data_IF_702161257586
#
_entry.id   IF_702161257586
#
_cell.length_a   1.000
_cell.length_b   1.000
_cell.length_c   1.000
_cell.angle_alpha   90.00
_cell.angle_beta   90.00
_cell.angle_gamma   90.00
#
_symmetry.space_group_name_H-M   'P 1'
#
loop_
_entity.id
_entity.type
_entity.pdbx_description
1 polymer ?
#
# COMPACT_ATOMS: atom_id res chain seq x y z
N UNK A 1 -0.39 6.81 -0.54
CA UNK A 1 0.06 6.13 0.61
C UNK A 1 -1.21 4.60 0.33
N UNK A 2 -0.76 3.12 1.00
CA UNK A 2 -1.18 2.10 1.57
C UNK A 2 -0.46 1.35 2.27
N UNK A 3 -2.02 0.39 2.62
CA UNK A 3 -1.78 -0.25 3.82
C UNK A 3 -2.50 -1.64 3.71
N UNK A 4 -1.76 -2.72 4.61
CA UNK A 4 -2.10 -3.92 4.12
C UNK A 4 -3.63 -4.11 4.44
N UNK A 5 -4.64 -4.42 4.19
CA UNK A 5 -6.09 -5.23 4.40
C UNK A 5 -5.90 -6.28 5.88
N UNK A 6 -6.58 -6.09 6.60
CA UNK A 6 -6.76 -6.82 7.59
C UNK A 6 -5.61 -6.99 8.06
N UNK A 7 -4.62 -6.48 8.82
CA UNK A 7 -3.01 -7.00 8.92
C UNK A 7 -3.41 -7.58 10.67
N UNK A 8 -4.18 -6.87 10.80
CA UNK A 8 -4.31 -7.70 12.28
C UNK A 8 -4.84 -9.12 12.32
N UNK A 9 -5.56 -9.27 11.80
CA UNK A 9 -6.32 -10.56 11.10
C UNK A 9 -4.83 -11.92 10.69
N UNK A 10 -3.95 -10.79 10.16
CA UNK A 10 -2.51 -11.64 9.75
C UNK A 10 -1.97 -11.85 11.22
N UNK A 11 -1.82 -11.21 12.19
CA UNK A 11 -1.00 -11.33 13.04
C UNK A 11 -1.74 -11.82 14.10
N UNK A 12 -2.85 -11.91 14.25
CA UNK A 12 -3.89 -12.87 14.96
C UNK A 12 -3.72 -13.95 14.67
N UNK A 13 -3.90 -14.51 13.27
CA UNK A 13 -4.10 -16.17 13.08
C UNK A 13 -2.58 -16.45 12.56
N UNK A 14 -1.16 -15.76 12.49
CA UNK A 14 -0.22 -16.26 12.08
C UNK A 14 0.63 -15.99 13.62
N UNK A 15 0.85 -15.23 13.84
CA UNK A 15 1.70 -14.44 14.95
C UNK A 15 2.28 -13.82 14.04
N UNK A 16 2.75 -12.43 15.05
CA UNK A 16 3.76 -11.33 14.77
C UNK A 16 4.90 -11.71 14.06
N UNK A 17 5.79 -12.58 14.12
CA UNK A 17 6.26 -13.23 12.75
C UNK A 17 6.51 -12.99 11.50
N UNK A 18 4.68 -13.87 11.00
CA UNK A 18 4.79 -14.08 9.78
C UNK A 18 3.58 -12.72 9.47
N UNK A 19 3.27 -11.60 10.85
CA UNK A 19 2.81 -9.99 10.50
C UNK A 19 4.36 -9.50 9.72
N UNK A 20 5.44 -9.49 10.14
CA UNK A 20 6.67 -8.98 9.80
C UNK A 20 6.83 -9.78 8.94
N UNK A 21 7.03 -11.00 7.97
CA UNK A 21 7.37 -11.11 7.23
C UNK A 21 6.45 -10.12 5.60
N UNK A 22 5.07 -10.30 6.10
CA UNK A 22 4.08 -9.63 5.13
C UNK A 22 5.00 -8.17 4.75
N UNK A 23 5.14 -7.68 5.88
CA UNK A 23 5.42 -5.84 5.58
C UNK A 23 7.27 -6.02 5.01
N UNK A 24 7.83 -6.84 5.38
CA UNK A 24 8.84 -7.16 4.17
C UNK A 24 8.52 -7.74 3.05
N UNK A 25 7.70 -8.51 3.02
CA UNK A 25 7.63 -8.81 1.78
C UNK A 25 6.87 -7.37 0.92
N UNK A 26 6.04 -6.78 1.28
CA UNK A 26 5.19 -5.63 0.75
C UNK A 26 6.19 -4.49 0.41
N UNK A 27 7.11 -4.43 1.19
CA UNK A 27 8.41 -3.45 1.42
C UNK A 27 9.38 -3.99 0.05
N UNK A 28 9.48 -4.73 -0.26
CA UNK A 28 10.09 -5.31 -1.42
C UNK A 28 9.72 -5.37 -2.44
N UNK A 29 8.49 -5.80 -2.58
CA UNK A 29 7.60 -5.59 -3.82
C UNK A 29 7.43 -4.53 -4.44
N UNK A 30 6.65 -3.83 -3.57
CA UNK A 30 6.72 -1.58 -3.54
C UNK A 30 8.08 -1.48 -4.51
N UNK A 31 8.89 -1.73 -3.48
CA UNK A 31 10.25 -1.36 -4.06
C UNK A 31 10.86 -1.40 -5.01
N UNK A 32 10.58 -2.96 -5.92
CA UNK A 32 11.06 -3.48 -6.83
C UNK A 32 9.94 -3.17 -8.09
N UNK A 33 9.14 -2.71 -7.90
CA UNK A 33 7.86 -2.15 -8.93
C UNK A 33 7.95 -1.20 -9.07
N UNK A 34 8.46 0.37 -8.55
CA UNK A 34 8.54 1.49 -8.17
C UNK A 34 10.09 1.97 -9.22
N UNK A 35 9.72 3.39 -9.79
CA UNK A 35 11.25 3.68 -10.53
C UNK A 35 12.13 4.53 -9.39
N UNK A 36 13.33 4.48 -10.15
CA UNK A 36 14.37 4.71 -9.37
C UNK A 36 14.57 5.99 -8.64
N UNK A 37 13.58 6.95 -9.33
CA UNK A 37 13.23 8.72 -8.58
C UNK A 37 11.94 8.30 -7.67
N UNK A 38 11.23 7.68 -7.69
CA UNK A 38 10.23 7.58 -6.66
C UNK A 38 11.09 7.00 -5.34
N UNK A 39 10.19 7.67 -4.33
CA UNK A 39 10.31 7.22 -2.92
C UNK A 39 9.44 6.57 -2.00
N UNK A 40 10.01 5.40 -1.63
CA UNK A 40 9.01 4.59 -0.70
C UNK A 40 9.53 5.10 0.36
N UNK A 41 8.35 4.76 1.88
CA UNK A 41 8.95 5.38 2.99
C UNK A 41 7.49 4.48 3.73
N UNK A 42 8.00 4.35 4.74
CA UNK A 42 7.17 3.66 6.26
C UNK A 42 6.55 4.25 6.80
N UNK A 43 5.67 4.50 7.26
CA UNK A 43 4.97 5.87 8.37
C UNK A 43 5.14 4.95 9.71
N UNK A 44 4.62 3.51 9.66
CA UNK A 44 4.28 2.91 10.82
C UNK A 44 3.70 1.84 10.85
N UNK A 45 3.85 0.51 11.35
CA UNK A 45 2.80 -0.64 11.10
C UNK A 45 2.89 -1.09 9.96
N UNK A 46 1.82 -1.03 9.35
CA UNK A 46 1.39 -1.86 8.09
C UNK A 46 1.30 -0.67 6.87
N UNK A 47 2.03 0.87 7.04
CA UNK A 47 0.73 1.95 6.57
C UNK A 47 2.86 2.34 6.18
N UNK A 48 2.65 2.53 4.66
CA UNK A 48 3.29 2.60 3.63
C UNK A 48 2.94 4.05 2.76
N UNK A 49 3.70 4.94 2.56
CA UNK A 49 3.80 6.17 1.67
C UNK A 49 4.99 6.05 0.04
N UNK A 50 4.63 6.36 -1.31
CA UNK A 50 5.35 6.28 -2.38
C UNK A 50 4.81 7.90 -2.27
N UNK A 51 6.25 8.42 -2.83
CA UNK A 51 6.35 10.00 -3.72
C UNK A 51 6.86 9.70 -5.34
N UNK A 52 5.89 9.93 -6.07
CA UNK A 52 6.00 9.82 -7.65
C UNK A 52 6.25 11.06 -8.04
N UNK A 53 7.85 11.46 -8.10
CA UNK A 53 8.03 12.76 -8.86
C UNK A 53 7.73 13.09 -10.13
N UNK A 54 7.54 14.07 -10.45
CA UNK A 54 7.10 14.38 -11.79
C UNK A 54 6.31 13.77 -12.89
N UNK A 55 5.00 12.65 -11.82
CA UNK A 55 4.31 11.94 -12.17
C UNK A 55 2.96 12.66 -12.71
N UNK A 56 2.27 12.35 -13.25
CA UNK A 56 1.14 13.18 -13.99
C UNK A 56 -0.38 11.71 -13.18
N UNK A 57 -1.15 12.77 -12.92
CA UNK A 57 -2.38 11.58 -11.73
C UNK A 57 -2.95 10.52 -12.82
N UNK A 58 -3.47 10.57 -13.88
CA UNK A 58 -3.87 9.28 -14.21
C UNK A 58 -2.53 7.91 -14.10
N UNK A 59 -1.21 8.11 -15.28
CA UNK A 59 -0.33 7.12 -14.83
C UNK A 59 0.14 6.94 -13.15
N UNK A 60 -0.10 7.88 -12.44
CA UNK A 60 0.72 7.14 -11.31
C UNK A 60 -0.34 6.71 -10.74
N UNK A 61 -1.68 7.13 -10.66
CA UNK A 61 -3.06 5.65 -10.83
C UNK A 61 -3.55 4.77 -10.95
N UNK A 62 -2.35 4.42 -12.43
CA UNK A 62 -2.30 3.20 -13.25
C UNK A 62 -1.55 1.90 -12.65
N UNK A 63 -0.03 3.00 -12.23
CA UNK A 63 1.11 1.95 -11.39
C UNK A 63 0.34 2.08 -10.13
N UNK A 64 -0.30 2.76 -9.20
CA UNK A 64 -0.88 2.41 -8.06
C UNK A 64 -1.91 0.87 -8.51
N UNK A 65 -2.38 0.87 -9.20
CA UNK A 65 -3.72 -0.26 -9.72
C UNK A 65 -2.93 -1.25 -9.95
N UNK A 66 -1.93 -1.32 -11.04
CA UNK A 66 -0.47 -2.62 -10.87
C UNK A 66 0.17 -3.02 -9.73
N UNK A 67 0.38 -2.09 -9.25
CA UNK A 67 1.31 -2.69 -7.99
C UNK A 67 -0.10 -3.49 -7.16
N UNK A 68 -0.99 -2.70 -6.62
CA UNK A 68 -2.12 -3.24 -5.95
C UNK A 68 -2.57 -5.09 -6.49
N UNK A 69 -2.70 -5.13 -7.75
CA UNK A 69 -2.78 -6.51 -8.26
C UNK A 69 -1.11 -7.29 -8.02
N UNK A 70 -0.56 -6.84 -8.55
CA UNK A 70 0.71 -7.29 -8.01
C UNK A 70 1.11 -8.02 -7.08
N UNK A 71 0.42 -7.36 -5.53
CA UNK A 71 0.31 -7.41 -4.36
C UNK A 71 -0.49 -8.60 -4.38
N UNK A 72 -1.77 -8.59 -4.42
CA UNK A 72 -2.40 -9.43 -4.38
C UNK A 72 -2.35 -10.76 -4.77
N UNK A 73 -1.63 -11.08 -6.43
CA UNK A 73 -0.85 -12.17 -6.86
C UNK A 73 -0.04 -12.97 -5.95
N UNK A 74 0.82 -12.07 -5.23
CA UNK A 74 1.99 -12.76 -4.24
C UNK A 74 1.47 -13.78 -3.28
N UNK A 75 2.28 -14.74 -3.16
CA UNK A 75 2.22 -15.58 -2.01
C UNK A 75 3.34 -15.34 -1.64
N UNK A 76 2.96 -15.29 0.06
CA UNK A 76 4.43 -15.40 0.90
C UNK A 76 4.31 -17.08 1.67
N UNK A 77 5.96 -17.69 1.43
CA UNK A 77 5.52 -18.49 2.11
C UNK A 77 5.46 -18.98 3.58
N UNK A 78 4.56 -19.64 4.12
CA UNK A 78 4.54 -20.01 5.70
C UNK A 78 5.57 -20.79 6.01
N UNK A 79 5.73 -20.68 7.49
CA UNK A 79 6.41 -21.62 8.06
C UNK A 79 5.80 -23.04 8.40
N UNK A 80 6.42 -24.36 8.19
CA UNK A 80 5.71 -25.13 8.15
C UNK A 80 5.00 -25.80 9.28
N UNK A 81 4.93 -25.20 10.34
CA UNK A 81 3.53 -25.29 10.94
C UNK A 81 2.56 -24.67 11.19
N UNK A 82 2.49 -24.50 9.97
CA UNK A 82 1.04 -23.56 9.58
C UNK A 82 0.04 -23.91 8.98
N UNK A 83 -1.16 -24.38 9.04
CA UNK A 83 -2.43 -25.07 8.45
C UNK A 83 -1.97 -24.87 6.21
N UNK A 84 -1.71 -23.27 6.35
CA UNK A 84 -1.50 -23.10 5.01
C UNK A 84 -0.11 -23.10 4.92
N UNK A 85 0.09 -23.70 3.38
CA UNK A 85 1.40 -23.22 2.99
C UNK A 85 1.69 -21.94 2.67
N UNK A 86 0.99 -21.04 2.50
CA UNK A 86 1.30 -19.47 2.14
C UNK A 86 0.11 -18.86 2.14
N UNK A 87 0.48 -17.25 2.58
CA UNK A 87 -0.11 -16.07 2.81
C UNK A 87 -0.66 -15.19 1.64
N UNK A 88 -1.48 -14.65 1.51
CA UNK A 88 -1.83 -14.13 0.59
C UNK A 88 -2.97 -12.57 1.80
N UNK A 89 -2.30 -11.54 0.65
CA UNK A 89 -3.02 -10.72 0.96
C UNK A 89 -2.85 -9.78 0.48
N UNK A 90 -4.14 -8.37 0.50
CA UNK A 90 -4.43 -7.03 -0.37
C UNK A 90 -4.23 -5.68 0.19
N UNK A 91 -4.16 -5.19 0.15
CA UNK A 91 -3.61 -3.52 0.28
C UNK A 91 -4.69 -2.67 -0.58
N UNK A 92 -5.11 -1.44 0.55
CA UNK A 92 -5.41 -0.36 0.06
C UNK A 92 -4.97 0.40 -0.27
N UNK A 93 -5.04 1.32 -1.28
CA UNK A 93 -4.34 2.28 -1.63
C UNK A 93 -5.17 3.68 -2.20
N UNK A 94 -4.66 4.76 -1.65
CA UNK A 94 -5.28 6.26 -1.59
C UNK A 94 -4.10 6.87 -2.50
N UNK A 95 -4.39 7.93 -3.66
CA UNK A 95 -3.49 8.29 -4.20
C UNK A 95 -4.02 10.03 -4.42
N UNK A 96 -2.77 11.07 -4.24
CA UNK A 96 -3.69 12.65 -4.44
C UNK A 96 -2.30 13.19 -5.01
N UNK A 97 -2.70 13.63 -5.82
CA UNK A 97 -1.66 14.31 -6.70
C UNK A 97 -1.51 16.00 -5.98
N UNK A 98 -0.09 16.54 -6.23
CA UNK A 98 0.28 18.01 -6.23
C UNK A 98 -0.62 19.01 -6.96
N UNK A 99 -1.49 20.06 -6.28
CA UNK A 99 -1.76 20.83 -7.06
C UNK A 99 -1.52 22.54 -6.61
N UNK A 100 -1.66 23.64 -7.13
CA UNK A 100 -1.46 24.58 -6.85
C UNK A 100 -1.95 24.80 -5.73
N UNK A 101 -3.16 24.97 -5.26
CA UNK A 101 -3.52 25.07 -4.01
C UNK A 101 -3.12 24.12 -2.57
N UNK A 102 -2.31 22.72 -2.98
CA UNK A 102 -1.78 22.22 -2.25
C UNK A 102 -0.79 22.82 -1.27
N UNK A 103 -0.51 23.21 0.11
CA UNK A 103 0.32 23.92 0.83
C UNK A 103 1.41 23.43 1.08
N UNK A 104 1.58 22.26 1.47
CA UNK A 104 3.06 21.46 1.23
C UNK A 104 2.99 20.01 1.48
N UNK A 105 4.00 18.94 1.73
CA UNK A 105 4.08 17.61 1.61
C UNK A 105 3.02 16.92 2.64
N UNK A 106 2.66 17.92 3.76
CA UNK A 106 1.73 17.34 4.73
C UNK A 106 0.16 17.29 4.63
N UNK A 107 -0.06 18.27 3.55
CA UNK A 107 -1.51 18.60 3.15
C UNK A 107 -1.69 17.42 1.91
N UNK A 108 -0.46 16.98 1.51
CA UNK A 108 -0.80 16.38 -0.05
C UNK A 108 -0.93 14.93 0.90
N UNK A 109 0.24 14.57 1.98
CA UNK A 109 -0.10 13.12 2.13
C UNK A 109 -1.72 12.86 3.38
N UNK A 110 -2.09 13.82 3.74
CA UNK A 110 -3.46 14.03 4.18
C UNK A 110 -4.33 13.85 3.38
N UNK A 111 -4.47 14.02 2.22
CA UNK A 111 -4.95 13.96 1.44
C UNK A 111 -5.18 12.87 0.36
N UNK A 112 -3.95 12.16 0.18
CA UNK A 112 -3.77 10.82 0.64
C UNK A 112 -4.60 10.19 1.10
N UNK A 113 -4.36 9.70 2.45
CA UNK A 113 -4.69 9.36 3.81
C UNK A 113 -6.52 9.19 3.68
N UNK A 114 -6.63 10.12 2.96
CA UNK A 114 -8.15 10.84 3.01
C UNK A 114 -8.98 9.82 2.05
N UNK A 115 -8.16 9.49 0.98
CA UNK A 115 -8.51 8.60 -0.05
C UNK A 115 -8.60 7.07 0.02
N UNK A 116 -6.95 6.85 0.98
CA UNK A 116 -7.04 5.56 1.49
C UNK A 116 -7.92 5.08 2.28
N UNK A 117 -8.56 6.03 3.59
CA UNK A 117 -9.74 5.77 4.29
C UNK A 117 -11.20 5.09 3.44
N UNK A 118 -11.21 6.18 2.25
CA UNK A 118 -12.47 5.95 1.43
C UNK A 118 -12.02 4.27 0.73
N UNK A 119 -10.84 3.78 0.34
CA UNK A 119 -10.85 2.82 -0.43
C UNK A 119 -11.20 1.49 0.64
N UNK A 120 -10.41 1.72 1.91
CA UNK A 120 -11.27 0.80 3.13
C UNK A 120 -12.61 0.99 3.18
N UNK A 121 -13.43 1.77 3.35
CA UNK A 121 -14.81 2.55 3.23
C UNK A 121 -15.46 1.39 2.13
N UNK A 122 -15.20 1.48 1.22
CA UNK A 122 -15.61 0.63 -0.10
C UNK A 122 -15.51 -0.57 -0.41
N UNK A 123 -14.48 -1.17 0.49
CA UNK A 123 -14.59 -2.94 0.34
C UNK A 123 -12.82 -3.53 0.52
N UNK A 124 -12.13 -2.57 0.38
CA UNK A 124 -10.75 -2.34 0.49
C UNK A 124 -10.23 -3.16 -1.01
N UNK A 125 -8.92 -3.85 -1.07
CA UNK A 125 -8.32 -4.08 -2.67
C UNK A 125 -8.86 -3.22 -3.32
N UNK A 126 -8.52 -1.74 -3.15
CA UNK A 126 -8.68 -0.91 -4.06
C UNK A 126 -7.53 0.25 -4.13
N UNK A 127 -7.39 0.64 -4.95
CA UNK A 127 -7.21 2.40 -5.11
C UNK A 127 -8.25 3.70 -5.24
N UNK A 128 -8.21 4.30 -4.97
CA UNK A 128 -8.92 5.55 -4.52
C UNK A 128 -8.30 7.25 -5.04
N UNK A 129 -8.55 7.53 -5.99
CA UNK A 129 -8.11 9.06 -5.76
C UNK A 129 -9.11 10.18 -5.31
N UNK A 130 -7.90 11.01 -4.69
CA UNK A 130 -8.74 12.09 -3.94
C UNK A 130 -8.69 13.03 -5.18
N UNK A 131 -9.96 13.66 -4.71
CA UNK A 131 -10.80 14.61 -5.91
C UNK A 131 -10.98 15.76 -4.87
N UNK A 132 -11.06 16.90 -5.09
CA UNK A 132 -11.64 18.04 -3.81
C UNK A 132 -13.13 18.27 -3.90
#
# INVERSE_FOLDING_TARGET
MLDIDHFKNVNDTYGHDVGDEAIIALARLTGGFIRKIDTLGRLGGEEFAVLFPRAEKQPAYEMCNRLRLKIAENRIPLPPDKDQSHLAYTVSIGVASLRPQTADLKELLRNADAALYQSKHEGRNRVTQWWE
#
